data_IF_172239069769
#
_entry.id   IF_172239069769
#
_cell.length_a   1.000
_cell.length_b   1.000
_cell.length_c   1.000
_cell.angle_alpha   90.00
_cell.angle_beta   90.00
_cell.angle_gamma   90.00
#
_symmetry.space_group_name_H-M   'P 1'
#
loop_
_entity.id
_entity.type
_entity.pdbx_description
1 polymer ?
#
# COMPACT_ATOMS: atom_id res chain seq x y z
N UNK A 1 -3.50 -9.10 28.96
CA UNK A 1 -3.31 -9.76 27.58
C UNK A 1 -2.50 -8.92 27.62
N UNK A 2 -1.50 -10.01 26.12
CA UNK A 2 -0.49 -9.73 25.28
C UNK A 2 -0.58 -8.61 24.17
N UNK A 3 -2.42 -8.37 24.04
CA UNK A 3 -2.31 -7.06 23.52
C UNK A 3 -3.18 -5.82 24.03
N UNK A 4 -2.82 -4.83 24.17
CA UNK A 4 -4.34 -3.73 24.50
C UNK A 4 -5.13 -3.85 23.58
N UNK A 5 -6.49 -3.54 24.22
CA UNK A 5 -7.55 -3.22 23.37
C UNK A 5 -7.08 -2.75 22.15
N UNK A 6 -6.65 -1.23 22.30
CA UNK A 6 -6.18 -0.47 20.86
C UNK A 6 -5.86 -0.91 19.74
N UNK A 7 -5.16 -1.78 20.04
CA UNK A 7 -4.77 -2.86 19.30
C UNK A 7 -5.17 -3.79 19.08
N UNK A 8 -5.82 -4.61 19.39
CA UNK A 8 -7.04 -5.84 19.44
C UNK A 8 -7.85 -4.94 18.40
N UNK A 9 -7.88 -3.73 18.44
CA UNK A 9 -9.31 -2.97 17.63
C UNK A 9 -9.16 -3.33 15.85
N UNK A 10 -7.77 -3.64 15.48
CA UNK A 10 -7.52 -3.27 14.28
C UNK A 10 -7.60 -4.82 13.59
N UNK A 11 -7.41 -5.57 14.40
CA UNK A 11 -7.60 -7.46 14.36
C UNK A 11 -9.06 -7.55 13.70
N UNK A 12 -10.06 -7.07 14.09
CA UNK A 12 -11.28 -7.21 13.98
C UNK A 12 -12.26 -7.03 12.31
N UNK A 13 -11.59 -6.16 11.61
CA UNK A 13 -11.84 -5.95 10.38
C UNK A 13 -10.61 -5.11 9.48
N UNK A 14 -10.28 -4.15 9.60
CA UNK A 14 -8.81 -3.39 8.92
C UNK A 14 -7.57 -4.37 8.46
N UNK A 15 -7.06 -4.74 9.50
CA UNK A 15 -5.79 -5.74 9.51
C UNK A 15 -6.61 -7.22 8.56
N UNK A 16 -7.19 -7.75 8.97
CA UNK A 16 -7.50 -8.94 8.52
C UNK A 16 -8.21 -8.92 6.47
N UNK A 17 -8.79 -7.11 6.55
CA UNK A 17 -9.13 -7.46 5.34
C UNK A 17 -7.91 -6.62 4.66
N UNK A 18 -6.63 -6.25 4.99
CA UNK A 18 -5.41 -5.78 4.06
C UNK A 18 -4.68 -6.83 4.03
N UNK A 19 -4.51 -8.19 5.21
CA UNK A 19 -3.76 -9.34 5.08
C UNK A 19 -4.66 -10.13 3.76
N UNK A 20 -5.82 -10.12 3.65
CA UNK A 20 -6.71 -10.99 2.67
C UNK A 20 -6.10 -10.53 1.38
N UNK A 21 -6.46 -8.92 1.24
CA UNK A 21 -5.88 -8.01 -0.11
C UNK A 21 -4.69 -8.99 -0.58
N UNK A 22 -3.59 -8.52 0.27
CA UNK A 22 -2.35 -8.63 0.34
C UNK A 22 -1.76 -10.55 -0.27
N UNK A 23 -2.36 -11.45 0.33
CA UNK A 23 -2.88 -12.26 -0.01
C UNK A 23 -3.28 -12.84 -1.33
N UNK A 24 -4.41 -12.43 -1.85
CA UNK A 24 -5.04 -12.63 -2.94
C UNK A 24 -4.15 -11.53 -4.18
N UNK A 25 -3.29 -10.51 -3.65
CA UNK A 25 -2.34 -10.16 -4.82
C UNK A 25 -1.45 -11.04 -5.28
N UNK A 26 -1.41 -11.59 -4.37
CA UNK A 26 0.04 -13.31 -4.82
C UNK A 26 1.17 -12.78 -4.65
N UNK A 27 1.10 -11.87 -3.86
CA UNK A 27 2.83 -11.09 -3.84
C UNK A 27 3.79 -12.31 -3.04
N UNK A 28 5.06 -12.34 -4.12
CA UNK A 28 5.97 -12.80 -3.89
C UNK A 28 7.38 -11.63 -3.70
N UNK A 29 8.57 -12.40 -3.34
CA UNK A 29 9.60 -12.07 -2.32
C UNK A 29 10.36 -10.95 -3.96
N UNK A 30 10.52 -9.76 -4.02
CA UNK A 30 10.71 -9.30 -4.97
C UNK A 30 9.63 -8.19 -5.50
N UNK A 31 8.12 -8.69 -5.66
CA UNK A 31 7.72 -8.20 -6.02
C UNK A 31 7.04 -6.46 -5.92
N UNK A 32 6.62 -5.66 -7.37
CA UNK A 32 6.50 -4.30 -6.87
C UNK A 32 5.14 -4.66 -6.86
N UNK A 33 4.17 -3.09 -6.41
CA UNK A 33 3.02 -3.24 -5.68
C UNK A 33 2.36 -1.73 -5.84
N UNK A 34 1.24 -1.67 -6.54
CA UNK A 34 0.62 -0.42 -6.08
C UNK A 34 -0.45 -0.19 -5.68
N UNK A 35 -0.29 0.36 -4.17
CA UNK A 35 -1.65 0.67 -3.46
C UNK A 35 -2.56 1.78 -3.68
N UNK A 36 -3.56 1.79 -3.75
CA UNK A 36 -4.44 3.05 -3.90
C UNK A 36 -5.41 3.09 -2.44
N UNK A 37 -4.97 4.60 -2.53
CA UNK A 37 -5.49 4.72 -0.94
C UNK A 37 -4.63 4.66 -0.15
N UNK A 38 -4.34 5.39 0.73
CA UNK A 38 -3.52 5.52 2.07
C UNK A 38 -4.05 5.75 3.48
N UNK A 39 -5.23 5.21 3.23
CA UNK A 39 -6.17 5.25 4.76
C UNK A 39 -5.83 4.10 5.52
N UNK A 40 -6.69 4.20 6.51
CA UNK A 40 -5.99 3.00 7.53
C UNK A 40 -6.07 1.63 6.67
N UNK A 41 -6.81 0.52 6.13
CA UNK A 41 -6.59 -0.32 4.73
C UNK A 41 -5.45 0.09 3.95
N UNK A 42 -5.34 0.93 3.50
CA UNK A 42 -4.42 1.27 2.77
C UNK A 42 -3.26 0.84 2.91
N UNK A 43 -2.57 1.65 4.61
CA UNK A 43 -1.92 1.46 5.08
C UNK A 43 -0.95 -0.10 5.93
N UNK A 44 -2.20 -0.58 6.36
CA UNK A 44 -2.10 -1.96 6.54
C UNK A 44 -1.94 -2.98 5.58
N UNK A 45 -2.20 -2.26 4.45
CA UNK A 45 -1.99 -3.16 3.08
C UNK A 45 -0.49 -3.27 2.78
N UNK A 46 0.03 -2.25 2.85
CA UNK A 46 1.61 -1.75 2.34
C UNK A 46 2.35 -2.34 3.66
N UNK A 47 2.29 -2.73 4.90
CA UNK A 47 2.99 -3.79 5.43
C UNK A 47 2.37 -4.95 5.45
N UNK A 48 1.14 -5.57 5.35
CA UNK A 48 1.19 -7.00 4.92
C UNK A 48 1.52 -7.08 3.81
N UNK A 49 2.20 -6.33 2.51
CA UNK A 49 2.76 -6.48 1.18
C UNK A 49 4.21 -6.25 1.58
N UNK A 50 4.87 -5.51 2.47
CA UNK A 50 6.11 -5.83 2.72
C UNK A 50 6.49 -7.18 3.39
N UNK A 51 5.61 -7.55 4.52
CA UNK A 51 5.63 -8.69 5.04
C UNK A 51 5.58 -9.88 3.80
N UNK A 52 5.20 -10.12 3.03
CA UNK A 52 5.02 -10.96 2.03
C UNK A 52 6.30 -11.01 0.91
N UNK A 53 6.89 -9.64 0.91
CA UNK A 53 8.24 -9.68 0.32
C UNK A 53 8.38 -8.50 -0.97
N UNK A 54 7.15 -7.82 -1.04
CA UNK A 54 7.32 -6.78 -1.90
C UNK A 54 8.44 -5.44 -1.59
N UNK A 55 9.24 -5.55 -2.47
CA UNK A 55 10.49 -4.80 -2.32
C UNK A 55 9.93 -2.96 -2.92
N UNK A 56 9.11 -2.97 -4.15
CA UNK A 56 9.32 -1.64 -4.67
C UNK A 56 7.41 -1.43 -4.03
N UNK A 57 7.05 -0.26 -3.46
CA UNK A 57 5.60 -0.49 -3.24
C UNK A 57 5.60 1.15 -3.12
N UNK A 58 4.79 1.14 -4.08
CA UNK A 58 3.66 2.93 -4.58
C UNK A 58 2.37 2.64 -4.19
N UNK A 59 2.48 4.59 -3.69
CA UNK A 59 0.80 4.21 -2.40
C UNK A 59 0.82 5.85 -3.37
N UNK A 60 -0.52 5.52 -3.24
CA UNK A 60 -1.42 6.64 -4.43
C UNK A 60 -2.78 7.58 -3.28
N UNK A 61 -2.60 8.24 -3.19
CA UNK A 61 -3.75 9.09 -2.33
C UNK A 61 -3.17 10.46 -2.41
N UNK A 62 -4.20 11.99 -2.04
CA UNK A 62 -4.27 13.20 -1.85
C UNK A 62 -3.63 13.80 -0.25
N UNK A 63 -4.35 12.69 0.15
CA UNK A 63 -3.34 13.84 2.07
C UNK A 63 -2.20 13.75 2.06
N UNK A 64 -1.15 14.58 2.29
CA UNK A 64 -0.19 14.51 2.27
C UNK A 64 0.82 13.80 3.70
N UNK A 65 -0.58 13.78 4.74
CA UNK A 65 0.44 13.22 5.72
C UNK A 65 0.38 12.03 5.66
N UNK A 66 -0.91 11.41 4.95
CA UNK A 66 -1.27 9.42 4.90
C UNK A 66 0.09 9.12 4.03
N UNK A 67 0.31 10.01 2.76
CA UNK A 67 1.57 9.68 2.12
C UNK A 67 2.74 9.73 3.03
N UNK A 68 3.14 10.49 3.32
CA UNK A 68 4.35 11.21 4.56
C UNK A 68 4.26 9.80 5.64
N UNK A 69 3.19 9.79 6.00
CA UNK A 69 3.02 8.50 7.07
C UNK A 69 3.62 7.29 6.24
N UNK A 70 3.41 6.71 5.47
CA UNK A 70 3.58 5.73 4.22
C UNK A 70 5.03 5.29 4.18
N UNK A 71 5.07 6.45 3.87
CA UNK A 71 6.73 7.09 3.08
C UNK A 71 7.76 6.69 4.23
N UNK A 72 7.36 7.48 5.74
CA UNK A 72 8.01 7.39 6.67
C UNK A 72 8.58 5.82 7.17
N UNK A 73 6.88 5.53 7.66
CA UNK A 73 6.84 4.27 8.40
C UNK A 73 7.22 3.11 7.75
N UNK A 74 6.99 2.72 6.62
CA UNK A 74 7.31 2.12 5.42
C UNK A 74 7.80 1.76 4.68
N UNK A 75 8.94 3.02 3.96
CA UNK A 75 9.67 2.97 2.57
C UNK A 75 8.79 2.94 1.44
N UNK A 76 7.26 3.54 1.63
CA UNK A 76 6.61 3.49 -0.15
C UNK A 76 6.81 4.65 -0.73
N UNK A 77 6.69 4.45 -1.84
CA UNK A 77 7.27 5.91 -2.88
C UNK A 77 5.79 6.27 -2.96
N UNK A 78 5.13 7.79 -2.15
CA UNK A 78 4.63 8.17 -2.17
C UNK A 78 4.08 8.92 -3.94
N UNK A 79 2.68 8.98 -4.38
CA UNK A 79 2.17 9.60 -4.84
C UNK A 79 1.55 10.75 -4.54
N UNK A 80 1.00 11.89 -5.21
CA UNK A 80 -0.04 12.70 -4.39
C UNK A 80 -0.56 13.00 -6.11
N UNK A 81 -1.97 12.22 -6.38
CA UNK A 81 -2.93 12.55 -7.39
C UNK A 81 -3.12 14.05 -7.53
N UNK A 82 -3.48 15.14 -6.19
CA UNK A 82 -3.44 16.30 -7.08
C UNK A 82 -2.54 16.87 -7.60
N UNK A 83 -0.74 16.90 -7.27
CA UNK A 83 -0.14 17.17 -7.74
C UNK A 83 0.48 16.23 -9.38
N UNK A 84 0.54 15.40 -9.53
CA UNK A 84 0.57 14.02 -10.76
C UNK A 84 -0.72 13.75 -11.29
N UNK A 85 -0.77 14.10 -12.68
CA UNK A 85 -2.00 14.22 -13.15
C UNK A 85 -2.30 12.78 -13.91
N UNK A 86 -1.02 12.35 -14.18
CA UNK A 86 -1.06 10.48 -14.31
C UNK A 86 -0.51 9.77 -13.32
N UNK A 87 -0.80 9.26 -12.06
CA UNK A 87 -0.29 8.37 -10.91
C UNK A 87 0.23 6.78 -11.87
N UNK A 88 -0.76 6.91 -12.67
CA UNK A 88 -0.33 5.28 -13.27
C UNK A 88 0.66 5.34 -14.45
N UNK A 89 1.07 6.42 -14.95
CA UNK A 89 1.77 6.36 -16.27
C UNK A 89 3.16 6.71 -15.14
N UNK A 90 3.07 7.82 -13.96
CA UNK A 90 4.50 7.65 -13.16
C UNK A 90 4.66 6.52 -12.68
N UNK A 91 3.94 5.43 -12.17
CA UNK A 91 4.59 4.33 -11.79
C UNK A 91 5.29 3.39 -12.64
N UNK A 92 4.43 3.16 -13.82
CA UNK A 92 5.18 2.79 -14.70
C UNK A 92 6.77 2.69 -15.41
N UNK A 93 6.93 4.56 -15.14
CA UNK A 93 8.29 4.52 -16.00
C UNK A 93 8.84 4.53 -14.65
N UNK A 94 8.60 4.15 -13.57
CA UNK A 94 9.44 3.86 -12.33
C UNK A 94 9.72 2.30 -12.17
N UNK A 95 8.93 1.97 -12.83
CA UNK A 95 9.10 0.04 -12.82
C UNK A 95 9.86 -0.45 -13.43
N UNK A 96 10.33 -1.54 -13.81
CA UNK A 96 11.85 -2.17 -14.47
C UNK A 96 10.77 -2.35 -15.79
N UNK A 97 11.71 -1.98 -17.04
CA UNK A 97 11.21 -1.98 -18.01
C UNK A 97 9.93 -1.50 -18.50
N UNK A 98 9.23 -0.49 -17.65
CA UNK A 98 8.34 0.11 -17.97
C UNK A 98 7.27 -0.42 -18.21
N UNK A 99 6.90 -1.69 -17.20
CA UNK A 99 5.93 -2.69 -17.45
C UNK A 99 4.70 -2.75 -16.41
N UNK A 100 5.05 -1.52 -15.70
CA UNK A 100 3.97 -1.79 -15.12
C UNK A 100 4.10 -2.69 -13.20
N UNK A 101 3.41 -2.50 -12.61
CA UNK A 101 3.59 -3.47 -10.54
C UNK A 101 3.25 -4.91 -11.34
N UNK A 102 3.57 -5.46 -9.73
CA UNK A 102 3.22 -7.36 -10.59
C UNK A 102 1.68 -7.03 -9.48
N UNK A 103 1.20 -6.38 -8.66
CA UNK A 103 0.22 -6.66 -8.08
C UNK A 103 -0.22 -4.84 -8.03
N UNK A 104 -1.86 -4.63 -7.83
CA UNK A 104 -2.67 -3.68 -7.98
C UNK A 104 -3.49 -4.16 -6.61
N UNK A 105 -3.49 -3.18 -5.39
CA UNK A 105 -4.84 -3.03 -4.71
C UNK A 105 -5.46 -1.95 -4.24
N UNK A 106 -6.61 -1.99 -4.72
CA UNK A 106 -7.92 -0.72 -4.61
C UNK A 106 -8.03 -0.93 -3.02
N UNK A 107 -7.51 0.05 -2.35
CA UNK A 107 -8.13 0.63 -0.82
C UNK A 107 -8.58 1.66 -0.92
N UNK A 108 -9.11 2.58 -1.98
CA UNK A 108 -9.75 3.40 -1.64
C UNK A 108 -12.05 3.13 -0.98
N UNK A 109 -12.62 4.02 -0.45
CA UNK A 109 -13.12 4.15 -0.23
C UNK A 109 -14.47 5.75 -0.37
N UNK A 110 -15.38 5.26 -0.78
CA UNK A 110 -16.24 7.06 -0.78
C UNK A 110 -16.32 7.66 0.43
#
# INVERSE_FOLDING_TARGET
PLLSDDKALFLSDILPTAWQAAKNAQIQQGSSVAVYGAGPVGLLTIACARLLGAEQIFVVDHHPYRLHFAADRYGAIPINFDEDSDPAQSIIEQTAGHRGVDAVIDAVGF
#
